data_IF_438686343002
#
_entry.id   IF_438686343002
#
_cell.length_a   1.000
_cell.length_b   1.000
_cell.length_c   1.000
_cell.angle_alpha   90.00
_cell.angle_beta   90.00
_cell.angle_gamma   90.00
#
_symmetry.space_group_name_H-M   'P 1'
#
loop_
_entity.id
_entity.type
_entity.pdbx_description
1 polymer ?
#
# COMPACT_ATOMS: atom_id res chain seq x y z
N UNK A 1 -6.68 13.20 5.28
CA UNK A 1 -4.82 12.99 5.69
C UNK A 1 -5.05 12.01 6.90
N UNK A 2 -5.13 10.72 6.85
CA UNK A 2 -4.36 9.39 7.67
C UNK A 2 -3.54 10.16 9.03
N UNK A 3 -3.76 10.72 9.59
CA UNK A 3 -2.53 10.64 10.31
C UNK A 3 -1.98 9.52 10.79
N UNK A 4 -2.28 8.24 10.84
CA UNK A 4 -2.20 7.07 11.89
C UNK A 4 -2.25 5.59 10.88
N UNK A 5 -0.85 5.45 10.90
CA UNK A 5 -0.64 4.34 9.86
C UNK A 5 -0.67 2.82 10.96
N UNK A 6 -1.25 1.67 10.21
CA UNK A 6 -1.55 0.75 11.18
C UNK A 6 0.02 -0.08 10.61
N UNK A 7 0.69 -1.01 11.16
CA UNK A 7 1.55 -2.52 10.43
C UNK A 7 0.93 -2.85 9.62
N UNK A 8 0.19 -3.33 9.57
CA UNK A 8 -0.46 -3.92 7.86
C UNK A 8 -0.36 -2.44 6.91
N UNK A 9 -0.62 -1.64 7.01
CA UNK A 9 -0.91 -0.22 6.09
C UNK A 9 0.84 -0.26 5.69
N UNK A 10 1.64 -0.55 6.73
CA UNK A 10 3.15 0.43 6.71
C UNK A 10 3.40 -1.08 5.79
N UNK A 11 3.30 -2.60 5.99
CA UNK A 11 3.82 -3.65 5.10
C UNK A 11 3.41 -3.80 4.13
N UNK A 12 2.35 -3.22 3.75
CA UNK A 12 1.66 -3.49 2.10
C UNK A 12 1.87 -2.49 1.78
N UNK A 13 2.72 -0.90 1.88
CA UNK A 13 3.27 0.14 1.15
C UNK A 13 4.79 -0.34 1.38
N UNK A 14 5.78 -1.35 1.79
CA UNK A 14 6.50 -1.87 1.64
C UNK A 14 6.85 -2.72 0.64
N UNK A 15 5.75 -3.77 0.24
CA UNK A 15 5.15 -4.71 -0.58
C UNK A 15 4.81 -3.83 -1.56
N UNK A 16 4.36 -2.94 -2.02
CA UNK A 16 4.06 -2.08 -2.99
C UNK A 16 5.58 -1.56 -3.97
N UNK A 17 6.54 -0.77 -2.78
CA UNK A 17 7.54 -0.22 -3.31
C UNK A 17 8.30 -1.02 -3.86
N UNK A 18 8.66 -2.39 -3.55
CA UNK A 18 9.32 -3.81 -4.10
C UNK A 18 8.95 -4.85 -5.11
N UNK A 19 7.57 -4.05 -5.87
CA UNK A 19 6.83 -4.94 -6.77
C UNK A 19 7.69 -4.76 -7.76
N UNK A 20 7.71 -3.23 -8.83
CA UNK A 20 8.23 -3.40 -9.26
C UNK A 20 9.60 -4.16 -9.92
N UNK A 21 10.65 -4.13 -8.68
CA UNK A 21 12.02 -5.22 -8.85
C UNK A 21 11.22 -6.52 -9.28
N UNK A 22 9.80 -7.39 -8.48
CA UNK A 22 10.04 -7.86 -8.17
C UNK A 22 9.65 -8.49 -9.45
N UNK A 23 8.80 -7.48 -10.14
CA UNK A 23 7.89 -7.74 -12.00
C UNK A 23 9.20 -7.67 -13.14
N UNK A 24 10.12 -7.08 -12.81
CA UNK A 24 11.35 -7.50 -13.47
C UNK A 24 12.32 -8.67 -13.18
N UNK A 25 12.32 -9.03 -11.77
CA UNK A 25 12.84 -10.46 -12.14
C UNK A 25 12.52 -11.55 -12.47
N UNK A 26 10.73 -11.57 -12.16
CA UNK A 26 9.90 -12.53 -12.99
C UNK A 26 9.94 -12.23 -14.39
N UNK A 27 9.69 -11.31 -14.80
CA UNK A 27 9.42 -10.99 -16.09
C UNK A 27 10.62 -11.05 -17.02
N UNK A 28 11.74 -10.48 -17.04
CA UNK A 28 13.17 -10.40 -17.81
C UNK A 28 14.10 -11.10 -16.62
N UNK A 29 14.25 -12.00 -15.80
CA UNK A 29 14.80 -12.56 -14.58
C UNK A 29 16.31 -12.04 -14.96
N UNK A 30 16.18 -10.07 -14.95
CA UNK A 30 17.45 -9.44 -14.74
C UNK A 30 16.62 -8.71 -14.27
N UNK A 31 17.73 -7.96 -13.34
CA UNK A 31 17.33 -6.85 -12.63
C UNK A 31 18.54 -5.41 -12.96
N UNK A 32 17.35 -4.59 -12.75
CA UNK A 32 18.15 -2.91 -13.01
C UNK A 32 18.21 -2.26 -11.50
N UNK A 33 18.78 -1.02 -11.81
CA UNK A 33 18.94 -0.05 -11.28
C UNK A 33 17.62 1.10 -11.13
N UNK A 34 16.83 0.48 -11.63
CA UNK A 34 15.52 1.57 -11.71
C UNK A 34 14.74 1.60 -10.93
N UNK A 35 14.90 0.26 -9.27
CA UNK A 35 14.27 0.39 -8.22
C UNK A 35 14.96 1.24 -7.26
N UNK A 36 16.29 1.52 -7.51
CA UNK A 36 16.64 2.45 -6.02
C UNK A 36 16.16 3.07 -5.39
N UNK A 37 15.21 4.01 -5.73
CA UNK A 37 14.66 5.14 -4.77
C UNK A 37 13.43 3.88 -3.76
N UNK A 38 12.72 3.01 -4.69
CA UNK A 38 11.53 2.43 -3.91
C UNK A 38 12.66 1.10 -2.49
N UNK A 39 13.48 0.82 -2.95
CA UNK A 39 14.38 0.51 -2.05
C UNK A 39 14.42 1.41 -1.11
N UNK A 40 15.01 2.49 -0.97
CA UNK A 40 15.10 3.47 0.02
C UNK A 40 14.44 3.91 0.75
N UNK A 41 13.13 4.25 0.04
CA UNK A 41 11.89 4.37 0.57
C UNK A 41 11.29 3.03 1.44
N UNK A 42 11.57 2.07 1.04
CA UNK A 42 10.62 0.67 1.64
C UNK A 42 11.77 0.43 3.53
N UNK A 43 13.18 0.74 3.36
CA UNK A 43 14.78 0.57 3.99
C UNK A 43 14.21 1.86 4.69
N UNK A 44 13.90 2.88 5.00
CA UNK A 44 13.07 4.08 5.68
C UNK A 44 12.17 3.27 6.46
N UNK A 45 11.12 2.92 5.62
CA UNK A 45 9.65 2.94 6.76
C UNK A 45 9.82 1.10 7.47
N UNK A 46 10.47 0.16 7.32
CA UNK A 46 11.08 -1.27 7.83
C UNK A 46 11.95 -0.17 8.90
N UNK A 47 12.79 0.68 8.68
CA UNK A 47 13.81 0.75 9.53
C UNK A 47 13.03 1.36 11.16
N UNK A 48 12.00 2.68 10.50
CA UNK A 48 10.93 3.17 11.78
C UNK A 48 9.89 2.64 12.00
N UNK A 49 10.27 1.08 11.40
CA UNK A 49 9.37 0.24 12.14
C UNK A 49 9.24 -0.39 13.52
N UNK A 50 10.76 -0.40 13.28
CA UNK A 50 11.42 -1.14 14.37
C UNK A 50 12.31 -0.50 15.01
N UNK A 51 12.71 1.01 14.74
CA UNK A 51 13.00 1.96 16.30
C UNK A 51 12.33 2.71 16.68
N UNK A 52 11.24 3.14 15.79
CA UNK A 52 10.30 4.55 16.18
C UNK A 52 9.09 4.01 16.96
N UNK A 53 8.69 3.24 15.88
CA UNK A 53 7.11 2.48 16.17
C UNK A 53 6.61 1.39 17.19
N UNK A 54 7.88 0.54 17.25
CA UNK A 54 7.78 -0.50 18.00
C UNK A 54 7.07 -1.60 17.92
N UNK A 55 7.00 -1.51 15.87
CA UNK A 55 5.90 -2.72 15.75
C UNK A 55 6.57 -3.76 14.93
N UNK A 56 8.03 -4.50 15.72
CA UNK A 56 8.77 -5.45 15.16
C UNK A 56 9.13 -6.60 16.66
N UNK A 57 9.17 -7.48 15.89
CA UNK A 57 9.74 -8.71 17.55
C UNK A 57 10.84 -8.29 18.46
N UNK A 58 11.04 -6.86 18.49
CA UNK A 58 12.06 -6.27 19.15
C UNK A 58 11.54 -5.77 20.64
N UNK A 59 9.92 -5.54 20.51
CA UNK A 59 8.95 -4.89 20.81
C UNK A 59 8.34 -3.65 21.31
N UNK A 60 7.76 -3.20 21.67
CA UNK A 60 7.22 -1.90 22.20
C UNK A 60 8.18 -0.94 22.61
N UNK A 61 9.74 -0.78 22.02
CA UNK A 61 10.91 0.11 22.26
C UNK A 61 11.04 0.79 21.56
N UNK A 62 11.35 2.14 21.42
CA UNK A 62 12.13 3.47 21.00
C UNK A 62 13.39 3.43 20.93
N UNK A 63 14.18 3.08 19.99
CA UNK A 63 15.54 3.12 19.87
C UNK A 63 15.94 4.29 19.07
N UNK A 64 15.22 5.18 18.10
CA UNK A 64 15.65 6.07 17.46
C UNK A 64 14.15 6.94 18.02
N UNK A 65 14.57 8.37 17.58
CA UNK A 65 13.83 9.80 17.93
C UNK A 65 13.91 10.87 16.46
N UNK A 66 13.06 10.74 16.39
CA UNK A 66 13.25 11.49 14.59
C UNK A 66 13.62 13.27 15.34
N UNK A 67 14.94 13.65 15.22
CA UNK A 67 15.03 14.92 15.44
C UNK A 67 14.45 15.81 14.59
N UNK A 68 13.40 16.86 15.27
CA UNK A 68 12.85 17.52 14.93
C UNK A 68 14.52 18.85 14.15
N UNK A 69 13.77 19.43 13.16
CA UNK A 69 14.65 20.22 12.50
C UNK A 69 15.89 20.83 13.11
N UNK A 70 17.17 20.48 12.56
CA UNK A 70 18.08 21.14 13.15
C UNK A 70 18.79 22.29 12.92
N UNK A 71 19.00 22.62 14.43
CA UNK A 71 18.95 24.06 14.69
C UNK A 71 21.06 24.81 14.01
N UNK A 72 21.10 24.93 13.04
CA UNK A 72 22.27 24.90 12.75
C UNK A 72 23.54 25.73 13.76
N UNK A 73 24.03 24.58 13.68
CA UNK A 73 25.58 24.86 14.35
C UNK A 73 26.26 23.36 15.23
N UNK A 74 25.81 23.06 15.93
CA UNK A 74 26.33 21.34 16.72
C UNK A 74 26.37 20.56 15.66
N UNK A 75 27.83 20.29 14.96
CA UNK A 75 27.67 18.80 14.64
C UNK A 75 27.91 17.49 16.31
N UNK A 76 26.46 17.42 15.94
CA UNK A 76 26.13 16.37 16.72
C UNK A 76 26.82 14.92 16.19
N UNK A 77 27.95 14.38 16.75
CA UNK A 77 27.78 12.82 16.61
C UNK A 77 26.72 12.30 16.77
N UNK A 78 26.11 11.39 16.10
CA UNK A 78 24.94 10.30 16.39
C UNK A 78 25.71 9.99 17.06
N UNK A 79 25.20 9.90 18.31
CA UNK A 79 25.35 8.63 19.91
C UNK A 79 24.67 7.77 19.47
N UNK A 80 24.89 6.24 18.80
CA UNK A 80 24.03 5.21 18.86
C UNK A 80 23.45 5.16 20.74
N UNK A 81 21.94 5.51 21.03
CA UNK A 81 21.85 5.48 22.21
C UNK A 81 21.43 3.53 23.01
N UNK A 82 22.37 3.15 22.59
CA UNK A 82 22.05 1.26 22.48
C UNK A 82 23.18 0.75 21.79
N UNK A 83 23.53 -0.43 22.43
CA UNK A 83 24.88 -1.45 22.32
C UNK A 83 24.96 -2.02 20.51
N UNK A 84 25.95 -2.44 20.61
CA UNK A 84 26.07 -2.72 19.35
C UNK A 84 25.85 -3.95 18.93
N UNK A 85 25.18 -5.07 20.17
CA UNK A 85 24.13 -5.99 20.28
C UNK A 85 22.51 -5.54 19.37
N UNK A 86 21.99 -4.49 20.23
CA UNK A 86 21.00 -4.22 19.68
C UNK A 86 21.04 -3.18 18.69
N UNK A 87 22.02 -3.13 18.33
CA UNK A 87 22.26 -2.55 16.72
C UNK A 87 22.12 -3.40 15.48
N UNK A 88 22.91 -4.57 15.60
CA UNK A 88 22.62 -5.96 15.17
C UNK A 88 21.26 -6.46 15.12
N UNK A 89 20.35 -6.87 16.02
CA UNK A 89 18.92 -7.21 15.97
C UNK A 89 18.14 -6.46 15.39
N UNK A 90 17.97 -4.79 15.26
CA UNK A 90 17.85 -3.92 14.52
C UNK A 90 17.92 -4.75 12.81
N UNK A 91 19.33 -4.42 12.89
CA UNK A 91 20.02 -4.84 11.28
C UNK A 91 19.02 -6.30 10.93
N UNK A 92 19.05 -7.28 11.79
CA UNK A 92 18.18 -8.23 11.34
C UNK A 92 16.18 -8.21 11.38
N UNK A 93 15.98 -7.53 12.18
CA UNK A 93 14.55 -6.97 12.19
C UNK A 93 14.16 -6.41 10.75
N UNK A 94 15.09 -4.78 10.90
CA UNK A 94 14.65 -4.38 9.53
C UNK A 94 14.61 -5.50 7.70
N UNK A 95 15.70 -6.44 8.11
CA UNK A 95 16.11 -7.21 6.75
C UNK A 95 14.59 -8.35 6.91
N UNK A 96 14.12 -8.60 7.55
CA UNK A 96 13.30 -9.51 7.90
C UNK A 96 12.36 -9.00 7.56
N UNK A 97 11.58 -7.99 7.89
CA UNK A 97 10.58 -7.21 7.08
C UNK A 97 10.95 -6.92 5.45
N UNK A 98 11.58 -6.56 5.10
CA UNK A 98 11.69 -6.29 4.02
C UNK A 98 11.89 -7.64 3.20
N UNK A 99 12.27 -8.80 3.95
CA UNK A 99 12.54 -9.92 2.90
C UNK A 99 10.82 -10.76 2.74
N UNK A 100 10.14 -10.56 4.38
CA UNK A 100 8.82 -10.86 4.00
C UNK A 100 8.13 -10.00 3.13
N UNK A 101 7.92 -8.74 3.43
CA UNK A 101 7.50 -7.83 1.76
C UNK A 101 7.52 -8.29 0.77
N UNK A 102 9.26 -8.59 0.52
CA UNK A 102 9.79 -9.18 -1.02
C UNK A 102 8.94 -10.63 -1.00
N UNK A 103 8.79 -11.39 -0.39
CA UNK A 103 7.66 -12.88 -0.59
C UNK A 103 6.72 -12.59 -0.97
N UNK A 104 5.84 -11.54 0.27
CA UNK A 104 4.51 -11.40 -0.26
C UNK A 104 4.19 -10.57 -1.74
N UNK A 105 4.84 -9.50 -2.40
CA UNK A 105 4.95 -9.33 -3.53
C UNK A 105 5.33 -9.94 -4.45
N UNK A 106 6.18 -11.13 -4.39
CA UNK A 106 6.65 -11.99 -5.45
C UNK A 106 5.52 -13.16 -5.48
N UNK A 107 4.94 -13.67 -4.36
CA UNK A 107 3.87 -14.42 -4.44
C UNK A 107 2.39 -13.51 -5.17
N UNK A 108 2.07 -12.59 -4.75
CA UNK A 108 0.95 -11.89 -5.76
C UNK A 108 1.45 -11.71 -7.11
N UNK A 109 2.44 -11.10 -7.25
CA UNK A 109 2.80 -11.01 -8.89
C UNK A 109 3.04 -12.13 -9.47
N UNK A 110 3.20 -13.41 -8.85
CA UNK A 110 3.81 -14.49 -9.77
C UNK A 110 2.52 -15.21 -10.12
N UNK A 111 1.13 -15.23 -9.12
CA UNK A 111 -0.11 -15.71 -9.14
C UNK A 111 -1.16 -14.34 -10.16
N UNK A 112 -0.49 -13.42 -10.77
CA UNK A 112 -1.18 -12.40 -11.54
C UNK A 112 -0.29 -12.18 -12.58
N UNK A 113 0.18 -12.92 -12.60
CA UNK A 113 1.47 -12.79 -14.19
C UNK A 113 0.68 -12.52 -15.25
N UNK A 114 -0.24 -13.05 -15.72
CA UNK A 114 -1.16 -12.42 -16.88
C UNK A 114 -2.02 -10.97 -17.30
N UNK A 115 -2.60 -10.79 -15.64
CA UNK A 115 -2.88 -9.31 -15.62
C UNK A 115 -1.47 -8.25 -15.47
N UNK A 116 -0.46 -8.69 -15.08
CA UNK A 116 0.80 -7.81 -15.19
C UNK A 116 1.25 -7.78 -16.43
N UNK A 117 0.61 -8.88 -17.33
CA UNK A 117 1.20 -8.56 -19.01
C UNK A 117 -0.02 -7.67 -19.47
N UNK A 118 -1.24 -8.16 -19.05
CA UNK A 118 -2.43 -7.32 -19.87
C UNK A 118 -2.35 -5.57 -19.43
N UNK A 119 -1.55 -5.47 -18.19
CA UNK A 119 -1.38 -4.13 -18.01
C UNK A 119 -0.38 -3.02 -18.19
N UNK A 120 1.12 -4.40 -18.74
CA UNK A 120 1.50 -3.62 -19.31
C UNK A 120 1.67 -3.29 -20.70
N UNK A 121 0.98 -4.24 -21.68
CA UNK A 121 0.14 -3.98 -23.09
C UNK A 121 -0.49 -2.65 -22.99
N UNK A 122 -1.60 -2.91 -22.15
CA UNK A 122 -2.13 -1.71 -21.62
C UNK A 122 -1.22 -0.31 -22.12
N UNK A 123 0.07 -0.12 -21.03
CA UNK A 123 0.66 1.30 -21.03
C UNK A 123 1.40 1.67 -21.75
N UNK A 124 1.80 0.46 -23.02
CA UNK A 124 2.19 0.10 -24.13
C UNK A 124 1.27 0.79 -25.15
N UNK A 125 0.23 0.91 -25.44
CA UNK A 125 -0.45 1.32 -26.00
C UNK A 125 -0.91 2.43 -26.17
N UNK A 126 -1.52 2.62 -24.75
CA UNK A 126 -2.15 4.18 -24.28
C UNK A 126 -0.96 5.00 -23.51
N UNK A 127 0.17 4.58 -23.16
CA UNK A 127 1.30 5.16 -22.71
C UNK A 127 0.79 5.92 -21.62
N UNK A 128 -0.27 6.13 -21.09
CA UNK A 128 -0.86 6.62 -19.37
C UNK A 128 -2.21 5.40 -19.50
N UNK A 129 -2.32 4.83 -18.22
CA UNK A 129 -4.00 4.77 -18.24
C UNK A 129 -4.51 4.98 -16.08
N UNK A 130 -5.74 5.20 -16.17
CA UNK A 130 -6.39 5.95 -15.03
C UNK A 130 -6.71 4.76 -14.20
N UNK A 131 -6.64 5.14 -12.70
CA UNK A 131 -7.00 4.22 -11.99
C UNK A 131 -7.96 3.09 -12.32
N UNK A 132 -9.24 4.10 -12.95
CA UNK A 132 -10.49 3.28 -13.23
C UNK A 132 -10.64 2.10 -14.58
N UNK A 133 -9.39 2.96 -15.37
CA UNK A 133 -9.06 1.89 -16.68
C UNK A 133 -8.44 0.56 -15.55
N UNK A 134 -7.67 0.61 -14.87
CA UNK A 134 -6.94 -0.73 -14.19
C UNK A 134 -8.00 -1.51 -13.65
N UNK A 135 -8.50 -0.94 -13.00
CA UNK A 135 -9.77 -1.93 -12.27
C UNK A 135 -10.77 -1.99 -13.67
N UNK A 136 -11.05 -1.55 -14.59
CA UNK A 136 -11.83 -1.89 -15.54
C UNK A 136 -11.10 -3.35 -16.23
N UNK A 137 -9.99 -3.16 -16.38
CA UNK A 137 -9.04 -4.13 -16.88
C UNK A 137 -8.78 -5.37 -16.13
N UNK A 138 -8.78 -5.19 -14.54
CA UNK A 138 -8.47 -6.12 -13.68
C UNK A 138 -9.97 -7.11 -13.95
N UNK A 139 -11.11 -6.22 -13.91
CA UNK A 139 -12.38 -7.38 -14.12
C UNK A 139 -12.63 -8.06 -15.30
N UNK A 140 -12.20 -7.23 -16.56
CA UNK A 140 -12.87 -7.62 -17.60
C UNK A 140 -11.93 -8.14 -18.72
N UNK A 141 -10.94 -7.96 -18.54
CA UNK A 141 -9.32 -8.24 -19.29
C UNK A 141 -9.21 -7.66 -20.58
N UNK A 142 -9.73 -6.57 -20.66
CA UNK A 142 -9.94 -5.61 -21.79
C UNK A 142 -9.84 -4.16 -20.86
N UNK A 143 -9.41 -3.19 -21.89
CA UNK A 143 -9.47 -1.78 -22.35
C UNK A 143 -11.16 -1.61 -22.54
N UNK A 144 -11.51 -0.50 -22.00
CA UNK A 144 -12.45 -0.62 -22.78
C UNK A 144 -12.68 0.47 -24.61
N UNK A 145 -13.16 0.24 -25.05
CA UNK A 145 -13.35 0.56 -26.66
C UNK A 145 -13.14 2.24 -26.11
N UNK A 146 -12.78 3.01 -27.67
CA UNK A 146 -12.12 4.09 -27.08
C UNK A 146 -13.23 5.51 -26.76
N UNK A 147 -14.54 4.79 -27.50
CA UNK A 147 -16.14 5.59 -27.10
C UNK A 147 -16.71 4.72 -26.34
N UNK A 148 -16.25 4.28 -25.01
CA UNK A 148 -16.95 3.68 -24.33
C UNK A 148 -16.44 4.87 -22.81
N UNK A 149 -17.68 5.13 -22.14
CA UNK A 149 -17.44 6.25 -21.24
C UNK A 149 -17.80 4.40 -19.83
N UNK A 150 -16.14 4.63 -19.10
CA UNK A 150 -16.43 3.46 -18.33
C UNK A 150 -17.73 3.85 -17.18
N UNK A 151 -18.77 2.93 -17.19
CA UNK A 151 -19.84 3.01 -16.39
C UNK A 151 -18.86 2.74 -15.02
N UNK A 152 -18.90 4.05 -14.07
CA UNK A 152 -18.63 3.93 -12.87
C UNK A 152 -19.59 3.19 -11.93
N UNK A 153 -20.63 2.89 -12.22
CA UNK A 153 -21.53 2.85 -11.37
C UNK A 153 -21.37 0.98 -10.33
N UNK A 154 -20.52 0.21 -11.45
CA UNK A 154 -20.12 -1.23 -11.00
C UNK A 154 -19.00 -0.88 -10.06
N UNK A 155 -18.17 0.15 -9.99
CA UNK A 155 -16.72 0.58 -9.24
C UNK A 155 -17.61 0.91 -7.97
N UNK A 156 -18.34 1.88 -7.98
CA UNK A 156 -19.25 2.27 -6.71
C UNK A 156 -19.51 0.54 -5.82
N UNK A 157 -20.21 0.13 -6.66
CA UNK A 157 -20.89 -0.99 -5.39
C UNK A 157 -19.62 -1.66 -4.63
N UNK A 158 -18.33 -2.09 -5.66
CA UNK A 158 -17.07 -2.61 -5.13
C UNK A 158 -16.61 -2.14 -4.07
N UNK A 159 -16.67 -0.69 -3.84
CA UNK A 159 -16.59 -0.01 -2.59
C UNK A 159 -16.87 0.00 -1.31
N UNK A 160 -18.32 -0.16 -2.02
CA UNK A 160 -19.55 -0.22 -0.78
C UNK A 160 -19.20 -1.46 0.67
N UNK A 161 -18.90 -2.58 -0.35
CA UNK A 161 -18.44 -3.87 0.80
C UNK A 161 -17.02 -3.58 1.02
N UNK A 162 -16.02 -2.74 1.12
CA UNK A 162 -15.09 -2.28 1.52
C UNK A 162 -14.78 -1.14 2.41
N UNK A 163 -16.10 -0.70 2.87
CA UNK A 163 -16.03 0.28 3.04
C UNK A 163 -16.48 0.48 5.17
N UNK A 164 -15.61 0.82 6.24
CA UNK A 164 -16.90 0.58 7.24
C UNK A 164 -17.78 0.77 7.16
N UNK A 165 -18.54 0.93 8.34
CA UNK A 165 -20.28 1.01 9.06
C UNK A 165 -20.18 2.74 9.22
N UNK A 166 -19.44 3.09 9.96
CA UNK A 166 -18.91 4.46 9.56
C UNK A 166 -19.00 5.08 8.86
N UNK A 167 -18.26 4.84 7.60
CA UNK A 167 -18.02 5.59 6.21
C UNK A 167 -19.52 4.94 5.61
N UNK A 168 -20.09 4.21 5.62
CA UNK A 168 -21.72 3.81 5.11
C UNK A 168 -22.59 4.72 5.67
N UNK A 169 -22.57 5.08 6.63
CA UNK A 169 -23.70 6.09 7.51
C UNK A 169 -23.25 7.20 7.07
N UNK A 170 -22.21 7.58 6.97
CA UNK A 170 -21.85 9.05 6.38
C UNK A 170 -22.56 9.18 4.99
N UNK A 171 -21.87 8.60 4.02
CA UNK A 171 -22.49 8.28 3.11
C UNK A 171 -23.99 8.30 2.75
N UNK A 172 -25.12 7.21 3.39
CA UNK A 172 -26.52 7.16 3.32
C UNK A 172 -26.71 8.05 4.03
N UNK A 173 -26.02 9.10 4.89
CA UNK A 173 -26.82 10.47 4.93
C UNK A 173 -26.51 11.73 4.03
N UNK A 174 -25.73 11.47 3.63
CA UNK A 174 -25.76 12.71 2.23
C UNK A 174 -26.19 11.81 1.62
N UNK A 175 -26.77 10.98 0.74
CA UNK A 175 -28.03 10.43 -0.10
C UNK A 175 -29.02 10.37 0.81
N UNK A 176 -29.19 10.70 1.66
CA UNK A 176 -30.67 10.68 2.17
C UNK A 176 -31.15 10.10 2.86
N UNK A 177 -31.15 8.69 3.16
CA UNK A 177 -31.67 7.34 3.21
C UNK A 177 -31.78 7.56 4.77
N UNK A 178 -33.20 7.25 5.03
CA UNK A 178 -34.09 7.59 6.46
C UNK A 178 -33.17 6.58 7.66
N UNK A 179 -33.32 6.43 8.48
CA UNK A 179 -33.23 5.39 9.52
C UNK A 179 -31.49 4.71 9.13
N UNK A 180 -31.00 5.30 8.71
CA UNK A 180 -29.10 4.82 8.39
C UNK A 180 -28.82 4.73 9.78
N UNK A 181 -28.73 5.45 10.72
CA UNK A 181 -28.05 5.17 12.15
C UNK A 181 -28.76 3.54 12.61
N UNK A 182 -29.86 3.82 12.51
CA UNK A 182 -29.95 1.97 12.90
C UNK A 182 -29.90 0.56 12.04
N UNK A 183 -29.53 0.67 11.00
CA UNK A 183 -29.21 -0.17 10.02
C UNK A 183 -27.98 -0.57 10.03
N UNK A 184 -27.46 -2.13 9.91
CA UNK A 184 -26.58 -3.34 9.48
C UNK A 184 -25.78 -2.65 8.72
N UNK A 185 -24.23 -2.74 8.33
CA UNK A 185 -23.58 -2.50 7.27
C UNK A 185 -24.05 -3.11 5.94
N UNK A 186 -25.20 -4.32 6.12
CA UNK A 186 -25.75 -5.31 4.63
C UNK A 186 -26.75 -4.40 4.43
N UNK A 187 -27.66 -3.87 5.33
CA UNK A 187 -28.51 -3.01 5.10
C UNK A 187 -28.59 -1.78 4.57
N UNK A 188 -27.54 -1.02 4.60
CA UNK A 188 -27.39 0.09 4.45
C UNK A 188 -26.70 -0.61 2.82
N UNK A 189 -25.32 -0.99 2.30
CA UNK A 189 -25.11 -1.32 1.31
C UNK A 189 -26.53 -1.24 0.30
N UNK A 190 -27.64 -2.47 0.85
CA UNK A 190 -28.74 -3.11 -0.05
C UNK A 190 -29.25 -1.26 -0.68
N UNK A 191 -29.49 -0.61 -0.06
CA UNK A 191 -30.68 0.73 0.33
C UNK A 191 -29.49 1.45 -1.03
N UNK A 192 -28.11 1.64 -0.58
CA UNK A 192 -27.10 2.19 -1.47
C UNK A 192 -27.40 1.79 -3.14
N UNK A 193 -27.54 0.21 -3.22
CA UNK A 193 -27.90 -0.46 -4.26
C UNK A 193 -28.61 -0.02 -4.79
N UNK A 194 -30.18 -0.28 -4.24
CA UNK A 194 -31.45 0.30 -4.58
C UNK A 194 -31.40 1.69 -5.68
N UNK A 195 -30.80 2.81 -5.18
CA UNK A 195 -31.03 3.86 -5.89
C UNK A 195 -30.27 3.95 -6.98
#
# INVERSE_FOLDING_TARGET
ETYLSTKTELLDSISGLLGGRVAEELMFNEVTTGAHNDFEKATKIARAMVTEYGMSDLGPVQFEQQEGSVFLGRDYNKSRNFSSQVAFEIDQEQRKIINECYEIAKKIISENMDLLKLIAEALLEKETITKEQIDYLVKNGCLPDEDGEIDTSDFEELSYHDMTLSELKDLAKEKGIKNYSNMTKEEIIKELEAE
#
